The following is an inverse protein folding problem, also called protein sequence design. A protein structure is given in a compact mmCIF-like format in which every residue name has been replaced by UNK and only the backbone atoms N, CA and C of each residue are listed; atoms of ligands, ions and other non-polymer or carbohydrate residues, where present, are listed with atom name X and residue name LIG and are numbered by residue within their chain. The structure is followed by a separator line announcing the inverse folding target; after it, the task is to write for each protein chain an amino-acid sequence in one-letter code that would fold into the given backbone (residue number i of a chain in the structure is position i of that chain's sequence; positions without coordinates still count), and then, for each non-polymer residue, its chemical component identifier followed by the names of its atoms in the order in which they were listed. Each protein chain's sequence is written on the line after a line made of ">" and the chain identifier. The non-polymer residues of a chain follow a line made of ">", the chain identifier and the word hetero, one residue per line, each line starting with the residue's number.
data_IF_735542101993
#
_entry.id   IF_735542101993
#
_cell.length_a   1.000
_cell.length_b   1.000
_cell.length_c   1.000
_cell.angle_alpha   90.00
_cell.angle_beta   90.00
_cell.angle_gamma   90.00
#
_symmetry.space_group_name_H-M   'P 1'
#
loop_
_entity.id
_entity.type
_entity.pdbx_description
1 polymer ?
#
# COMPACT_ATOMS: atom_id res chain seq x y z
N UNK A 1 11.04 -20.09 -13.48
CA UNK A 1 11.46 -18.49 -13.41
C UNK A 1 10.00 -18.23 -11.95
N UNK A 2 10.28 -17.92 -10.81
CA UNK A 2 9.33 -17.17 -10.05
C UNK A 2 8.64 -15.79 -10.81
N UNK A 3 7.38 -15.88 -10.89
CA UNK A 3 6.40 -15.25 -11.59
C UNK A 3 6.54 -13.98 -10.92
N UNK A 4 6.36 -12.52 -10.92
CA UNK A 4 6.21 -11.56 -10.61
C UNK A 4 4.95 -11.30 -9.71
N UNK A 5 4.41 -10.76 -8.60
CA UNK A 5 3.16 -11.36 -8.41
C UNK A 5 2.71 -9.65 -8.76
N UNK A 6 3.17 -8.44 -8.96
CA UNK A 6 2.93 -7.54 -8.90
C UNK A 6 1.97 -7.29 -10.44
N UNK A 7 3.49 -7.75 -11.01
CA UNK A 7 2.83 -7.80 -12.89
C UNK A 7 1.56 -8.95 -13.30
N UNK A 8 1.51 -9.51 -12.19
CA UNK A 8 0.33 -10.87 -12.47
C UNK A 8 -1.48 -9.84 -12.41
N UNK A 9 -1.09 -9.04 -10.97
CA UNK A 9 -2.34 -8.04 -10.43
C UNK A 9 -2.73 -6.65 -11.59
N UNK A 10 -1.32 -6.30 -12.20
CA UNK A 10 -1.94 -5.38 -13.23
C UNK A 10 -2.26 -5.55 -15.03
N UNK A 11 -1.66 -7.23 -15.25
CA UNK A 11 -2.25 -7.53 -16.32
C UNK A 11 -3.63 -7.85 -16.25
N UNK A 12 -4.25 -8.20 -15.11
CA UNK A 12 -5.49 -8.73 -14.90
C UNK A 12 -6.29 -7.22 -15.15
N UNK A 13 -5.85 -6.41 -13.91
CA UNK A 13 -7.33 -5.25 -14.01
C UNK A 13 -6.59 -3.79 -14.43
N UNK A 14 -5.44 -3.62 -15.61
CA UNK A 14 -5.57 -2.66 -16.56
C UNK A 14 -4.50 -2.57 -17.94
N UNK A 15 -5.21 -2.09 -18.89
CA UNK A 15 -4.98 -2.14 -20.34
C UNK A 15 -3.76 -1.13 -20.47
N UNK A 16 -2.99 -0.45 -19.59
CA UNK A 16 -1.45 -0.15 -19.62
C UNK A 16 -0.75 -0.10 -18.92
N UNK A 17 -0.34 -1.78 -18.86
CA UNK A 17 0.39 -2.46 -18.32
C UNK A 17 2.11 -1.66 -18.21
N UNK A 18 2.43 -1.30 -19.34
CA UNK A 18 3.55 -0.71 -19.55
C UNK A 18 3.93 0.64 -18.46
N UNK A 19 2.91 1.43 -18.62
CA UNK A 19 2.92 2.74 -17.92
C UNK A 19 3.22 1.97 -15.94
N UNK A 20 2.36 0.89 -15.68
CA UNK A 20 1.89 1.07 -14.77
C UNK A 20 3.47 0.01 -13.79
N UNK A 21 3.69 -0.50 -14.69
CA UNK A 21 5.09 -1.91 -14.34
C UNK A 21 6.06 -0.16 -14.00
N UNK A 22 6.52 0.71 -15.01
CA UNK A 22 6.76 1.48 -14.71
C UNK A 22 6.99 2.96 -13.71
N UNK A 23 5.97 2.84 -13.19
CA UNK A 23 5.88 3.76 -11.93
C UNK A 23 6.33 2.72 -10.63
N UNK A 24 5.96 1.47 -10.69
CA UNK A 24 6.47 0.48 -10.10
C UNK A 24 8.13 0.78 -9.39
N UNK A 25 8.96 0.46 -10.89
CA UNK A 25 10.19 0.36 -10.62
C UNK A 25 10.65 1.76 -10.29
N UNK A 26 10.00 3.09 -10.55
CA UNK A 26 10.40 4.39 -10.24
C UNK A 26 10.27 4.49 -8.28
N UNK A 27 8.94 4.08 -8.35
CA UNK A 27 8.65 4.02 -6.54
C UNK A 27 9.92 2.97 -6.10
N UNK A 28 10.43 1.96 -6.30
CA UNK A 28 11.38 0.95 -5.77
C UNK A 28 12.76 1.77 -6.09
N UNK A 29 12.87 2.97 -6.80
CA UNK A 29 14.03 3.48 -6.57
C UNK A 29 14.13 4.64 -5.84
N UNK A 30 12.83 5.44 -5.72
CA UNK A 30 12.51 6.07 -4.75
C UNK A 30 12.85 5.62 -3.34
N UNK A 31 12.42 3.88 -2.98
CA UNK A 31 12.56 3.30 -1.62
C UNK A 31 13.81 3.63 -1.15
N UNK A 32 14.41 1.92 -2.22
CA UNK A 32 15.74 2.61 -2.10
C UNK A 32 16.91 3.87 -1.69
N UNK A 33 16.02 5.09 -1.98
CA UNK A 33 17.16 6.24 -2.18
C UNK A 33 16.91 7.07 -0.61
N UNK A 34 15.31 6.74 -0.43
CA UNK A 34 14.98 7.74 0.76
C UNK A 34 14.43 6.91 1.55
N UNK A 35 13.88 5.60 2.09
CA UNK A 35 13.24 4.77 2.56
C UNK A 35 13.25 3.83 3.26
N UNK A 36 14.74 2.80 2.55
CA UNK A 36 14.73 1.70 2.75
C UNK A 36 15.21 1.01 4.54
N UNK A 37 15.40 2.51 4.86
CA UNK A 37 16.20 1.95 6.79
C UNK A 37 15.23 2.16 7.41
N UNK A 38 13.65 3.01 7.11
CA UNK A 38 12.71 3.36 7.89
C UNK A 38 12.29 1.59 8.26
N UNK A 39 11.76 1.96 9.34
CA UNK A 39 10.82 0.89 9.88
C UNK A 39 9.52 0.70 9.44
N UNK A 40 8.76 2.26 8.68
CA UNK A 40 7.70 2.20 8.23
C UNK A 40 7.72 2.80 7.18
N UNK A 41 6.02 2.68 5.89
CA UNK A 41 5.96 3.23 5.07
C UNK A 41 4.32 3.60 5.16
N UNK A 42 4.43 4.58 4.38
CA UNK A 42 2.72 4.85 4.04
C UNK A 42 2.51 5.33 2.67
N UNK A 43 1.35 4.41 1.91
CA UNK A 43 0.49 5.00 0.82
C UNK A 43 -0.70 5.99 0.95
N UNK A 44 -0.71 7.02 0.30
CA UNK A 44 -1.91 7.95 0.01
C UNK A 44 -2.45 7.04 -0.72
N UNK A 45 -3.86 6.92 -1.41
CA UNK A 45 -4.47 6.13 -2.29
C UNK A 45 -4.11 5.15 -2.52
N UNK A 46 -3.88 4.34 -1.89
CA UNK A 46 -3.70 2.53 -2.05
C UNK A 46 -4.51 1.64 -2.85
N UNK A 47 -5.26 2.15 -3.01
CA UNK A 47 -6.80 1.06 -3.30
C UNK A 47 -6.73 -0.06 -1.98
N UNK A 48 -6.97 -1.34 -2.95
CA UNK A 48 -6.57 -2.66 -1.86
C UNK A 48 -5.09 -3.05 -1.58
N UNK A 49 -4.14 -2.00 -1.71
CA UNK A 49 -3.20 -2.28 -1.07
C UNK A 49 -2.19 -2.93 -1.42
N UNK A 50 -2.41 -3.60 -2.99
CA UNK A 50 -1.20 -4.45 -3.80
C UNK A 50 0.17 -3.51 -3.47
N UNK A 51 0.36 -2.86 -4.38
CA UNK A 51 1.76 -2.37 -3.94
C UNK A 51 2.36 -2.15 -3.16
N UNK A 52 1.56 -1.38 -2.01
CA UNK A 52 2.22 -1.65 -0.53
C UNK A 52 3.04 -2.23 -0.09
N UNK A 53 1.91 -3.75 -0.25
CA UNK A 53 2.15 -5.22 -0.03
C UNK A 53 3.28 -5.44 -0.41
N UNK A 54 3.73 -5.56 -2.02
CA UNK A 54 4.66 -5.74 -2.33
C UNK A 54 5.97 -4.72 -1.93
N UNK A 55 6.10 -3.91 -1.73
CA UNK A 55 7.15 -2.65 -1.16
C UNK A 55 7.43 -3.28 0.42
N UNK A 56 6.26 -3.50 1.54
CA UNK A 56 6.61 -4.36 2.32
C UNK A 56 7.80 -5.56 2.50
N UNK A 57 7.09 -6.36 1.12
CA UNK A 57 7.49 -7.64 1.69
C UNK A 57 9.27 -7.44 0.84
N UNK A 58 9.07 -6.94 -0.29
CA UNK A 58 10.49 -6.46 -0.73
C UNK A 58 11.84 -5.81 0.10
N UNK A 59 11.12 -4.79 0.76
CA UNK A 59 12.26 -3.59 1.81
C UNK A 59 12.47 -3.96 2.99
N UNK A 60 11.50 -5.19 4.04
CA UNK A 60 11.17 -5.49 4.92
C UNK A 60 10.80 -4.24 5.76
N UNK A 61 9.96 -3.81 5.31
CA UNK A 61 9.02 -2.57 6.40
C UNK A 61 8.41 -3.17 7.36
N UNK A 62 8.93 -2.72 9.03
CA UNK A 62 8.24 -3.69 9.99
C UNK A 62 6.47 -3.21 9.81
N UNK A 63 6.17 -1.85 9.63
CA UNK A 63 4.72 -1.54 9.69
C UNK A 63 4.41 -0.58 7.91
N UNK A 64 3.45 -1.14 8.42
CA UNK A 64 2.64 -0.04 7.02
C UNK A 64 1.32 0.49 7.34
N UNK A 65 1.19 1.37 6.80
CA UNK A 65 0.13 2.42 6.76
C UNK A 65 -0.49 2.95 5.44
N UNK A 66 -1.96 2.99 5.48
CA UNK A 66 -2.46 3.09 3.90
C UNK A 66 -3.38 4.43 4.54
N UNK A 67 -3.22 5.32 3.42
CA UNK A 67 -4.96 6.45 3.58
C UNK A 67 -5.50 6.04 2.15
N UNK A 68 -7.06 5.27 2.42
CA UNK A 68 -8.07 5.23 1.18
C UNK A 68 -9.12 6.08 1.54
N UNK A 69 -10.09 6.33 0.42
CA UNK A 69 -11.44 6.75 0.66
C UNK A 69 -12.35 5.91 0.62
N UNK A 70 -12.15 5.10 -0.51
CA UNK A 70 -13.18 3.64 -0.64
C UNK A 70 -12.98 2.69 0.48
N UNK A 71 -14.05 2.92 1.31
CA UNK A 71 -14.41 2.39 2.51
C UNK A 71 -14.23 0.63 2.19
N UNK A 72 -14.62 0.24 0.54
CA UNK A 72 -15.23 -1.00 0.28
C UNK A 72 -13.55 -2.12 0.33
N UNK A 73 -12.34 -0.98 0.04
CA UNK A 73 -11.08 -1.52 0.17
C UNK A 73 -10.56 -1.64 1.47
N UNK A 74 -11.15 -1.52 2.15
CA UNK A 74 -10.73 -2.01 3.82
C UNK A 74 -10.67 -3.09 3.92
N UNK A 75 -11.17 -4.28 4.10
CA UNK A 75 -10.97 -5.36 4.26
C UNK A 75 -9.65 -5.90 3.22
N UNK A 76 -9.73 -5.97 2.21
CA UNK A 76 -8.49 -6.42 1.39
C UNK A 76 -7.04 -5.66 1.87
N UNK A 77 -7.10 -4.20 2.26
CA UNK A 77 -6.24 -3.57 2.93
C UNK A 77 -5.23 -4.36 4.20
N UNK A 78 -6.00 -4.45 5.42
CA UNK A 78 -6.18 -5.75 6.51
C UNK A 78 -5.60 -6.78 5.94
N UNK A 79 -6.24 -7.37 5.18
CA UNK A 79 -5.95 -8.96 4.74
C UNK A 79 -4.24 -8.81 4.72
N UNK A 80 -3.64 -7.91 3.90
CA UNK A 80 -2.82 -7.73 3.71
C UNK A 80 -1.60 -6.97 5.06
N UNK A 81 -2.33 -7.43 6.12
CA UNK A 81 -1.18 -6.82 7.04
C UNK A 81 -0.91 -5.07 7.44
N UNK A 82 -1.37 -4.78 6.59
CA UNK A 82 -1.70 -3.02 6.31
C UNK A 82 -2.67 -2.60 7.05
N UNK A 83 -2.11 -1.42 7.68
CA UNK A 83 -2.70 -0.55 8.93
C UNK A 83 -3.69 0.75 8.22
N UNK A 84 -5.20 0.32 7.82
CA UNK A 84 -5.86 1.44 6.71
C UNK A 84 -6.20 2.75 7.87
N UNK A 85 -6.34 3.81 7.20
CA UNK A 85 -6.71 5.08 7.72
C UNK A 85 -8.02 5.25 6.34
N UNK A 86 -9.10 5.07 6.76
CA UNK A 86 -10.40 5.12 5.89
C UNK A 86 -11.18 6.25 6.20
N UNK A 87 -10.99 7.42 4.80
CA UNK A 87 -11.51 8.91 4.69
C UNK A 87 -12.66 9.02 4.10
N UNK A 88 -13.41 8.51 4.14
CA UNK A 88 -14.95 8.05 3.75
C UNK A 88 -15.37 9.26 3.06
N UNK A 89 -15.96 9.92 2.40
CA UNK A 89 -16.57 10.80 2.23
C UNK A 89 -17.93 10.85 2.46
N UNK A 90 -18.74 10.20 2.39
CA UNK A 90 -19.93 9.69 2.78
C UNK A 90 -20.29 9.17 4.46
N UNK A 91 -19.07 9.47 5.01
CA UNK A 91 -19.22 8.89 6.78
C UNK A 91 -18.40 10.28 7.57
N UNK A 92 -19.40 11.38 8.11
CA UNK A 92 -19.30 12.43 8.77
C UNK A 92 -18.25 12.38 10.07
N UNK A 93 -17.85 11.29 10.39
CA UNK A 93 -17.07 10.50 11.44
C UNK A 93 -15.35 10.07 10.58
N UNK A 94 -14.68 10.66 10.94
CA UNK A 94 -12.81 10.12 11.12
C UNK A 94 -12.88 9.67 12.37
N UNK A 95 -13.02 7.93 12.25
CA UNK A 95 -12.34 7.18 13.25
C UNK A 95 -11.06 7.28 13.07
N UNK A 96 -9.99 7.76 14.38
CA UNK A 96 -8.79 7.78 14.20
C UNK A 96 -8.40 7.08 15.05
N UNK A 97 -8.47 5.62 14.95
CA UNK A 97 -8.01 4.81 15.72
C UNK A 97 -6.51 4.62 15.84
N UNK A 98 -5.65 5.64 16.82
CA UNK A 98 -4.75 5.68 16.98
C UNK A 98 -4.40 4.60 17.88
N UNK A 99 -4.05 3.25 18.22
CA UNK A 99 -3.61 2.34 19.32
C UNK A 99 -2.19 2.64 19.76
N UNK A 100 -2.53 3.99 20.65
CA UNK A 100 -1.47 4.39 21.22
C UNK A 100 -1.21 2.80 22.07
N UNK A 101 0.43 2.48 22.01
CA UNK A 101 1.30 1.93 22.97
C UNK A 101 1.63 3.09 23.67
N UNK A 102 0.89 3.37 24.95
CA UNK A 102 1.40 3.98 26.07
C UNK A 102 2.19 2.87 26.92
N UNK A 103 3.83 3.20 27.08
CA UNK A 103 4.73 2.71 28.21
C UNK A 103 4.40 2.31 29.39
#
# INVERSE_FOLDING_TARGET
>A
MAKDPIKEFYEHHYAKLECMLRRIKLTEEAIEKFAKSKESILEIGCGTGENLSYYVNKFHFKNAYCVEIASSAEAEIRKKGITPLILSVSNNFIHLVVRGCIR
#
